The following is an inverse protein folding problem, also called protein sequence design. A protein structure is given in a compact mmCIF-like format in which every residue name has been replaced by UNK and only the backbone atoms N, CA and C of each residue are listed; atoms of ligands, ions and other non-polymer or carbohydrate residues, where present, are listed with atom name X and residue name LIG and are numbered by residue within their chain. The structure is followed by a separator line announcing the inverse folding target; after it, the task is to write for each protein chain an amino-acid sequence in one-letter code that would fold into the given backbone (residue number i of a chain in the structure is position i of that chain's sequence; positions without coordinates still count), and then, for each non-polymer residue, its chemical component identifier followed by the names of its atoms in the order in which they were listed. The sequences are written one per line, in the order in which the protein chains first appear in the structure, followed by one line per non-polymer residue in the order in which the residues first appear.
data_IF_283700695312
#
_entry.id   IF_283700695312
#
_cell.length_a   1.000
_cell.length_b   1.000
_cell.length_c   1.000
_cell.angle_alpha   90.00
_cell.angle_beta   90.00
_cell.angle_gamma   90.00
#
_symmetry.space_group_name_H-M   'P 1'
#
loop_
_entity.id
_entity.type
_entity.pdbx_description
1 polymer ?
#
# COMPACT_ATOMS: atom_id res chain seq x y z
N UNK A 1 21.53 -5.16 -8.54
CA UNK A 1 19.62 -5.43 -8.47
C UNK A 1 18.68 -4.44 -7.91
N UNK A 2 17.34 -5.19 -8.33
CA UNK A 2 16.32 -5.05 -7.48
C UNK A 2 15.31 -5.48 -7.00
N UNK A 3 15.12 -5.63 -5.34
CA UNK A 3 14.09 -6.38 -4.90
C UNK A 3 12.74 -5.29 -4.60
N UNK A 4 11.77 -5.69 -5.27
CA UNK A 4 10.20 -4.77 -5.03
C UNK A 4 9.51 -5.11 -4.48
N UNK A 5 9.02 -4.91 -3.38
CA UNK A 5 7.63 -5.73 -2.76
C UNK A 5 6.37 -4.75 -2.46
N UNK A 6 5.53 -5.32 -2.46
CA UNK A 6 4.38 -4.87 -1.70
C UNK A 6 4.21 -4.68 -0.42
N UNK A 7 3.93 -3.50 0.46
CA UNK A 7 3.65 -3.02 1.41
C UNK A 7 2.55 -3.75 2.12
N UNK A 8 1.38 -3.32 1.39
CA UNK A 8 0.22 -4.11 1.55
C UNK A 8 -0.82 -4.95 0.38
N UNK A 9 -0.65 -6.37 0.49
CA UNK A 9 -1.27 -6.44 -0.48
C UNK A 9 -3.22 -6.30 -1.05
N UNK A 10 -3.23 -5.56 -1.65
CA UNK A 10 -4.87 -5.31 -1.99
C UNK A 10 -5.82 -6.25 -2.62
N UNK A 11 -4.99 -7.36 -2.38
CA UNK A 11 -6.46 -8.19 -2.70
C UNK A 11 -6.74 -8.64 -1.37
N UNK A 12 -5.72 -9.18 -0.56
CA UNK A 12 -6.24 -10.39 0.61
C UNK A 12 -5.07 -9.41 1.68
N UNK A 13 -5.27 -8.21 1.80
CA UNK A 13 -4.81 -7.40 2.62
C UNK A 13 -3.99 -7.32 3.84
N UNK A 14 -2.61 -8.62 3.35
CA UNK A 14 -1.51 -9.24 3.92
C UNK A 14 -0.69 -7.70 3.80
N UNK A 15 0.12 -7.78 5.48
CA UNK A 15 0.96 -6.61 5.38
C UNK A 15 2.34 -7.42 5.51
N UNK A 16 2.98 -6.76 4.75
CA UNK A 16 4.72 -7.50 4.68
C UNK A 16 5.20 -6.93 5.70
N UNK A 17 6.84 -7.59 6.78
CA UNK A 17 7.40 -7.45 7.42
C UNK A 17 8.73 -6.52 6.68
N UNK A 18 7.98 -5.43 6.41
CA UNK A 18 9.47 -4.54 5.29
C UNK A 18 10.70 -4.41 5.91
N UNK A 19 10.77 -4.06 7.08
CA UNK A 19 12.00 -3.47 7.80
C UNK A 19 12.75 -4.64 8.16
N UNK A 20 11.84 -6.11 8.77
CA UNK A 20 12.74 -6.84 8.78
C UNK A 20 13.30 -7.29 7.40
N UNK A 21 12.32 -7.59 6.83
CA UNK A 21 12.92 -7.64 5.17
C UNK A 21 14.17 -6.75 4.50
N UNK A 22 14.22 -5.74 5.54
CA UNK A 22 15.42 -4.98 4.85
C UNK A 22 16.08 -4.76 5.80
N UNK A 23 16.27 -5.35 6.75
CA UNK A 23 17.49 -5.66 7.76
C UNK A 23 17.84 -7.13 7.20
N UNK A 24 17.38 -7.84 7.23
CA UNK A 24 18.00 -9.43 6.92
C UNK A 24 18.61 -9.18 5.48
N UNK A 25 18.26 -8.28 4.34
CA UNK A 25 18.73 -8.32 3.65
C UNK A 25 19.82 -7.78 3.61
N UNK A 26 20.10 -6.62 3.77
CA UNK A 26 21.42 -5.95 4.47
C UNK A 26 21.78 -6.54 5.18
N UNK A 27 21.96 -7.35 6.13
CA UNK A 27 22.86 -8.26 7.09
C UNK A 27 23.41 -9.52 6.14
N UNK A 28 22.62 -9.76 5.29
CA UNK A 28 23.06 -11.20 4.29
C UNK A 28 23.58 -10.81 3.33
N UNK A 29 23.67 -8.92 2.92
CA UNK A 29 24.55 -8.86 1.36
C UNK A 29 26.02 -8.69 1.96
N UNK A 30 26.56 -8.58 0.84
CA UNK A 30 28.46 -7.61 0.72
C UNK A 30 27.56 -6.32 0.17
N UNK A 31 28.09 -5.61 1.11
CA UNK A 31 27.56 -4.30 0.60
C UNK A 31 27.60 -3.75 -0.42
N UNK A 32 29.04 -4.31 -1.51
CA UNK A 32 28.64 -3.74 -3.14
C UNK A 32 28.00 -4.64 -3.67
N UNK A 33 27.37 -5.85 -3.58
CA UNK A 33 26.37 -6.77 -4.00
C UNK A 33 24.96 -6.52 -3.45
N UNK A 34 24.62 -5.71 -2.60
CA UNK A 34 23.12 -5.67 -1.58
C UNK A 34 22.47 -4.74 -2.86
N UNK A 35 20.87 -5.59 -3.00
CA UNK A 35 20.29 -4.97 -3.70
C UNK A 35 19.43 -3.79 -3.94
N UNK A 36 19.28 -2.47 -4.40
CA UNK A 36 18.13 -1.79 -3.70
C UNK A 36 17.11 -2.35 -3.85
N UNK A 37 16.53 -1.64 -2.36
CA UNK A 37 14.87 -2.18 -1.84
C UNK A 37 14.10 -1.19 -2.12
N UNK A 38 12.80 -1.46 -2.78
CA UNK A 38 11.42 -0.57 -3.13
C UNK A 38 10.38 -1.45 -2.41
N UNK A 39 9.28 -0.53 -2.02
CA UNK A 39 8.15 -1.08 -1.44
C UNK A 39 7.07 -0.06 -2.47
N UNK A 40 5.87 -1.06 -2.92
CA UNK A 40 4.58 -0.45 -2.76
C UNK A 40 4.03 -0.10 -1.40
N UNK A 41 3.65 0.96 -1.24
CA UNK A 41 3.00 1.53 -0.12
C UNK A 41 1.53 2.12 -0.62
N UNK A 42 1.30 2.03 -1.26
CA UNK A 42 0.21 2.65 -2.18
C UNK A 42 -1.55 2.45 -0.90
N UNK A 43 -1.24 0.98 -0.76
CA UNK A 43 -1.93 0.32 0.23
C UNK A 43 -2.19 0.67 1.34
N UNK A 44 -0.97 0.92 1.89
CA UNK A 44 -0.16 0.99 3.06
C UNK A 44 -0.54 2.23 3.66
N UNK A 45 -0.32 3.52 3.00
CA UNK A 45 -0.24 4.98 3.34
C UNK A 45 -1.26 5.14 4.33
N UNK A 46 -2.44 4.70 4.08
CA UNK A 46 -3.87 5.31 5.10
C UNK A 46 -3.81 4.44 6.46
N UNK A 47 -3.40 3.14 6.25
CA UNK A 47 -3.55 2.92 7.50
C UNK A 47 -2.44 1.57 8.11
N UNK A 48 -1.29 1.54 7.67
CA UNK A 48 -0.04 1.31 8.42
C UNK A 48 0.97 2.54 8.76
N UNK A 49 1.80 2.43 9.50
CA UNK A 49 2.97 3.34 10.22
C UNK A 49 4.07 3.41 8.89
N UNK A 50 4.18 3.68 7.95
CA UNK A 50 4.84 4.11 6.90
C UNK A 50 6.13 5.54 7.41
N UNK A 51 7.11 4.71 7.41
CA UNK A 51 8.17 5.89 7.99
C UNK A 51 9.32 5.29 6.79
N UNK A 52 9.04 5.97 5.84
CA UNK A 52 10.51 5.61 4.85
C UNK A 52 11.46 5.82 5.23
N UNK A 53 12.02 6.97 6.43
CA UNK A 53 13.38 6.89 6.86
C UNK A 53 13.97 6.14 7.37
N UNK A 54 13.07 5.43 8.45
CA UNK A 54 12.93 4.05 9.02
C UNK A 54 13.15 2.56 8.70
N UNK A 55 12.48 2.56 7.28
CA UNK A 55 11.78 1.14 6.72
C UNK A 55 13.18 0.87 6.07
N UNK A 56 14.65 1.31 6.11
CA UNK A 56 15.54 0.52 5.41
C UNK A 56 15.63 0.55 3.61
N UNK A 57 14.43 1.20 3.23
CA UNK A 57 14.17 0.73 1.96
C UNK A 57 15.16 2.38 1.15
N UNK A 58 15.65 2.06 -0.21
CA UNK A 58 16.11 2.72 -1.05
C UNK A 58 14.86 3.44 -1.88
N UNK A 59 13.80 2.70 -2.16
CA UNK A 59 12.40 3.36 -3.00
C UNK A 59 11.42 3.31 -2.07
N UNK A 60 10.28 3.99 -2.67
CA UNK A 60 9.17 4.29 -1.71
C UNK A 60 7.97 4.49 -2.76
N UNK A 61 7.39 3.95 -3.18
CA UNK A 61 5.99 4.45 -4.19
C UNK A 61 4.69 4.39 -3.40
N UNK A 62 4.29 5.75 -3.43
CA UNK A 62 3.24 6.12 -2.66
C UNK A 62 2.12 6.67 -4.10
N UNK A 63 0.44 5.94 -4.25
CA UNK A 63 -0.29 6.21 -4.64
C UNK A 63 -1.60 7.43 -4.35
N UNK A 64 -1.62 7.79 -4.81
CA UNK A 64 -2.84 9.54 -4.06
C UNK A 64 -4.04 8.91 -3.98
N UNK A 65 -4.45 8.37 -4.81
CA UNK A 65 -6.21 7.81 -5.53
C UNK A 65 -6.64 6.74 -3.95
N UNK A 66 -5.45 6.42 -3.43
CA UNK A 66 -5.66 5.33 -2.13
C UNK A 66 -6.06 6.12 -0.68
N UNK A 67 -5.46 7.65 -0.36
CA UNK A 67 -5.91 8.51 0.10
C UNK A 67 -6.60 9.55 0.35
N UNK A 68 -7.36 9.74 -0.92
CA UNK A 68 -8.46 10.81 -1.22
C UNK A 68 -7.27 11.60 -1.92
N UNK A 69 -6.69 12.18 -2.72
CA UNK A 69 -5.95 12.81 -3.63
C UNK A 69 -6.45 11.97 -4.83
N UNK A 70 -6.49 13.77 -5.97
CA UNK A 70 -7.17 12.83 -7.60
C UNK A 70 -6.36 11.89 -7.98
N UNK A 71 -7.27 11.29 -8.89
CA UNK A 71 -6.44 10.05 -9.74
C UNK A 71 -5.50 10.71 -10.53
N UNK A 72 -4.58 9.47 -10.41
CA UNK A 72 -2.88 9.80 -11.41
C UNK A 72 -2.02 10.72 -10.59
N UNK A 73 -2.39 11.20 -9.48
CA UNK A 73 -1.28 11.47 -8.41
C UNK A 73 -0.68 10.65 -7.89
N UNK A 74 0.92 10.76 -7.83
CA UNK A 74 1.61 9.71 -6.85
C UNK A 74 3.01 10.12 -6.65
N UNK A 75 3.99 9.90 -5.92
CA UNK A 75 5.32 10.17 -5.62
C UNK A 75 6.31 8.81 -5.76
N UNK A 76 7.04 9.08 -6.05
CA UNK A 76 8.36 7.78 -5.80
C UNK A 76 9.12 8.86 -4.65
N UNK A 77 9.28 8.29 -3.91
CA UNK A 77 10.37 8.53 -2.76
C UNK A 77 11.72 7.90 -2.87
N UNK A 78 12.99 8.70 -3.31
CA UNK A 78 14.24 8.29 -3.77
C UNK A 78 15.21 8.20 -2.36
N UNK A 79 15.86 7.66 -1.65
CA UNK A 79 16.86 7.44 -0.85
C UNK A 79 18.05 8.22 -1.46
N UNK A 80 18.88 9.39 -0.76
CA UNK A 80 20.08 9.89 -0.93
C UNK A 80 20.85 8.86 -1.52
N UNK A 81 21.70 9.20 -2.51
CA UNK A 81 22.75 9.03 -3.63
C UNK A 81 22.36 6.96 -4.54
N UNK A 82 21.28 7.29 -4.28
CA UNK A 82 20.05 6.43 -5.54
C UNK A 82 20.08 6.72 -6.72
N UNK A 83 20.79 6.21 -7.67
CA UNK A 83 20.50 6.74 -9.02
C UNK A 83 19.85 6.34 -9.76
N UNK A 84 18.42 7.08 -9.90
CA UNK A 84 17.20 6.78 -11.43
C UNK A 84 17.37 7.18 -12.69
N UNK A 85 17.43 6.20 -13.52
CA UNK A 85 17.70 6.56 -14.67
C UNK A 85 16.23 6.52 -15.16
N UNK A 86 16.33 8.09 -16.01
CA UNK A 86 14.68 7.81 -16.82
C UNK A 86 14.77 7.28 -18.27
N UNK A 87 13.24 6.29 -18.12
CA UNK A 87 13.22 6.23 -19.77
C UNK A 87 12.23 6.97 -20.47
N UNK A 88 11.97 7.89 -20.20
CA UNK A 88 11.40 9.27 -20.80
C UNK A 88 11.87 10.23 -20.93
N UNK A 89 13.04 10.58 -21.47
CA UNK A 89 13.90 12.09 -21.62
C UNK A 89 12.79 12.84 -22.14
N UNK A 90 13.32 14.54 -21.72
CA UNK A 90 12.48 15.63 -21.72
C UNK A 90 13.15 16.72 -21.34
N UNK A 91 12.45 17.75 -21.01
CA UNK A 91 12.73 19.17 -20.00
C UNK A 91 13.55 19.41 -18.69
N UNK A 92 13.32 18.11 -18.57
CA UNK A 92 14.65 17.69 -17.55
C UNK A 92 13.97 18.08 -15.75
N UNK A 93 12.31 18.02 -15.73
CA UNK A 93 11.75 18.86 -14.65
C UNK A 93 11.51 17.18 -13.39
N UNK A 94 11.87 16.92 -12.19
CA UNK A 94 11.45 16.19 -11.22
C UNK A 94 13.18 15.97 -10.74
N UNK A 95 13.95 16.71 -11.12
CA UNK A 95 15.58 16.62 -10.88
C UNK A 95 15.65 15.22 -12.31
N UNK A 96 15.31 15.59 -13.43
CA UNK A 96 15.77 15.47 -14.55
C UNK A 96 15.02 13.26 -14.44
N UNK A 97 14.57 13.27 -13.68
CA UNK A 97 13.69 11.94 -13.73
C UNK A 97 12.41 11.57 -14.48
N UNK A 98 12.02 12.55 -14.62
CA UNK A 98 10.50 12.85 -15.00
C UNK A 98 10.24 13.82 -15.82
N UNK A 99 10.32 13.85 -16.85
CA UNK A 99 9.96 14.99 -17.89
C UNK A 99 8.58 15.14 -18.07
N UNK A 100 8.45 16.22 -18.75
CA UNK A 100 6.29 16.67 -18.47
C UNK A 100 6.19 17.76 -17.24
N UNK A 101 5.53 18.82 -18.10
CA UNK A 101 5.23 20.34 -17.64
C UNK A 101 4.47 19.23 -15.86
N UNK A 102 5.47 19.92 -14.74
CA UNK A 102 4.62 19.73 -13.51
C UNK A 102 3.07 19.94 -13.42
N UNK A 103 2.68 18.60 -12.92
CA UNK A 103 1.18 18.86 -12.07
C UNK A 103 1.10 19.79 -10.95
N UNK A 104 1.01 20.85 -10.48
CA UNK A 104 1.64 21.66 -9.34
C UNK A 104 0.11 21.52 -8.74
N UNK A 105 -1.31 21.28 -9.45
CA UNK A 105 -2.31 21.11 -8.07
C UNK A 105 -2.43 19.71 -7.96
N UNK A 106 -2.32 18.75 -8.65
CA UNK A 106 -1.82 17.28 -8.06
C UNK A 106 -1.18 17.14 -7.32
N UNK A 107 0.19 17.60 -7.18
CA UNK A 107 1.25 17.56 -5.84
C UNK A 107 0.68 18.25 -4.79
N UNK A 108 -0.29 19.62 -4.78
CA UNK A 108 -0.45 20.19 -3.68
C UNK A 108 -1.69 18.91 -2.90
N UNK A 109 -2.83 18.66 -3.96
CA UNK A 109 -3.37 17.77 -3.59
C UNK A 109 -3.33 16.65 -3.24
N UNK A 110 -1.90 16.11 -3.46
CA UNK A 110 -1.12 14.55 -2.68
C UNK A 110 -0.75 15.16 -1.23
N UNK A 111 -0.11 16.13 -1.30
CA UNK A 111 0.60 16.50 0.23
C UNK A 111 -0.28 16.56 1.07
N UNK A 112 -1.72 17.43 1.05
CA UNK A 112 -3.16 17.56 1.47
C UNK A 112 -3.27 16.54 2.03
N UNK A 113 -3.78 15.71 0.98
CA UNK A 113 -4.43 14.21 1.01
C UNK A 113 -3.09 13.51 2.03
N UNK A 114 -1.82 13.23 1.97
CA UNK A 114 -0.99 12.72 2.74
C UNK A 114 -0.93 12.87 4.20
N UNK A 115 -0.95 14.18 4.05
CA UNK A 115 -0.66 15.09 5.47
C UNK A 115 -2.33 14.69 6.79
N UNK A 116 -3.29 15.00 5.67
CA UNK A 116 -4.90 14.29 6.18
C UNK A 116 -4.96 12.80 6.91
N UNK A 117 -4.46 11.96 6.03
CA UNK A 117 -4.28 10.52 6.08
C UNK A 117 -3.47 9.94 7.31
N UNK A 118 -2.09 11.09 7.28
CA UNK A 118 -1.09 10.53 8.70
C UNK A 118 -1.62 11.29 9.99
N UNK A 119 -2.30 12.43 10.11
CA UNK A 119 -3.05 12.62 11.31
C UNK A 119 -4.31 12.00 11.97
N UNK A 120 -4.80 11.13 10.76
CA UNK A 120 -5.92 10.52 10.93
C UNK A 120 -6.30 9.24 11.23
N UNK A 121 -4.67 8.58 10.89
CA UNK A 121 -4.56 7.14 10.73
C UNK A 121 -4.79 5.98 11.72
N UNK A 122 -4.90 6.67 12.73
CA UNK A 122 -5.24 5.89 14.36
C UNK A 122 -6.42 5.82 14.09
N UNK A 123 -7.25 6.52 13.85
CA UNK A 123 -9.24 6.84 14.23
C UNK A 123 -9.47 6.23 13.33
N UNK A 124 -8.86 5.99 11.81
CA UNK A 124 -9.53 5.10 10.60
C UNK A 124 -9.12 3.58 11.05
N UNK A 125 -7.92 3.51 11.42
CA UNK A 125 -7.62 2.23 11.43
C UNK A 125 -8.62 1.54 12.85
N UNK A 126 -8.47 2.14 13.61
CA UNK A 126 -9.99 1.76 15.06
C UNK A 126 -11.21 1.97 14.69
N UNK A 127 -11.62 2.63 13.49
CA UNK A 127 -13.01 2.45 13.37
C UNK A 127 -13.09 1.01 12.15
N UNK A 128 -11.86 0.98 11.11
CA UNK A 128 -11.83 -0.42 10.00
C UNK A 128 -12.03 -1.33 11.09
N UNK A 129 -10.94 -1.50 12.28
CA UNK A 129 -10.99 -2.87 12.95
C UNK A 129 -12.56 -3.05 13.21
N UNK A 130 -13.03 -1.88 14.08
CA UNK A 130 -14.90 -2.06 14.72
C UNK A 130 -15.28 -2.95 13.82
N UNK A 131 -15.46 -1.98 12.43
CA UNK A 131 -16.22 -2.54 11.42
C UNK A 131 -16.40 -4.28 11.14
N UNK A 132 -14.95 -4.59 10.86
CA UNK A 132 -13.87 -6.03 10.59
C UNK A 132 -14.58 -6.96 11.43
N UNK A 133 -14.27 -6.53 12.72
CA UNK A 133 -14.87 -7.34 14.04
C UNK A 133 -16.60 -7.54 14.09
N UNK A 134 -17.37 -6.25 13.68
CA UNK A 134 -19.16 -6.46 13.43
C UNK A 134 -19.23 -7.74 12.46
N UNK A 135 -18.25 -7.39 11.18
CA UNK A 135 -18.90 -7.94 10.20
C UNK A 135 -18.25 -9.23 10.81
N UNK A 136 -17.11 -9.62 10.88
CA UNK A 136 -16.83 -11.39 11.12
C UNK A 136 -17.86 -11.81 12.36
N UNK A 137 -18.15 -11.40 13.39
CA UNK A 137 -18.93 -12.04 14.21
C UNK A 137 -20.59 -12.02 13.65
N UNK A 138 -21.11 -11.36 12.57
CA UNK A 138 -22.09 -12.04 11.67
C UNK A 138 -22.00 -12.96 10.70
N UNK A 139 -21.03 -13.66 10.54
CA UNK A 139 -20.72 -14.24 9.48
C UNK A 139 -21.02 -16.04 9.78
N UNK A 140 -21.42 -16.40 9.08
CA UNK A 140 -21.27 -18.09 9.41
C UNK A 140 -20.05 -18.50 9.89
N UNK A 141 -19.93 -19.30 11.03
CA UNK A 141 -19.03 -20.50 11.75
C UNK A 141 -17.72 -20.75 10.16
N UNK A 142 -17.84 -21.19 8.91
CA UNK A 142 -17.20 -21.75 8.22
C UNK A 142 -17.02 -20.85 7.24
N UNK A 143 -16.98 -19.87 7.58
CA UNK A 143 -16.73 -18.46 6.75
C UNK A 143 -15.06 -17.99 7.28
N UNK A 144 -14.46 -17.32 7.14
CA UNK A 144 -13.18 -16.92 7.86
C UNK A 144 -12.33 -16.14 6.70
N UNK A 145 -11.79 -15.14 7.09
CA UNK A 145 -10.27 -14.40 6.48
C UNK A 145 -9.47 -14.77 6.23
N UNK A 146 -9.09 -15.36 5.41
CA UNK A 146 -7.64 -15.94 4.27
C UNK A 146 -6.43 -15.28 5.15
N UNK A 147 -6.01 -14.22 5.70
CA UNK A 147 -4.98 -13.73 6.17
C UNK A 147 -5.76 -13.37 7.85
N UNK A 148 -4.68 -13.72 8.57
CA UNK A 148 -4.90 -13.58 10.20
C UNK A 148 -5.25 -12.03 10.60
N UNK A 149 -6.16 -11.52 11.27
CA UNK A 149 -6.65 -10.09 11.31
C UNK A 149 -5.79 -9.41 11.71
N UNK A 150 -4.64 -9.81 12.76
CA UNK A 150 -3.48 -9.52 12.97
C UNK A 150 -2.28 -8.74 12.14
N UNK A 151 -2.16 -9.91 10.98
CA UNK A 151 -1.64 -9.96 9.89
C UNK A 151 -1.72 -9.01 8.80
N UNK A 152 -3.13 -8.17 8.82
CA UNK A 152 -4.14 -7.67 7.64
C UNK A 152 -4.19 -6.26 7.67
N UNK A 153 -3.65 -5.78 6.56
CA UNK A 153 -4.70 -3.96 7.61
C UNK A 153 -6.24 -4.17 7.12
N UNK A 154 -6.32 -3.55 8.07
CA UNK A 154 -7.54 -2.47 8.88
C UNK A 154 -8.77 -2.83 7.78
N UNK A 155 -8.08 -1.89 6.50
CA UNK A 155 -9.01 -1.29 5.47
C UNK A 155 -9.26 -3.01 4.64
N UNK A 156 -8.72 -3.70 4.61
CA UNK A 156 -9.25 -4.80 3.53
C UNK A 156 -9.53 -6.61 4.06
N UNK A 157 -10.79 -7.02 3.94
CA UNK A 157 -11.26 -7.74 4.36
C UNK A 157 -11.52 -9.10 2.99
N UNK A 158 -10.63 -10.25 3.07
CA UNK A 158 -10.56 -11.07 2.07
C UNK A 158 -11.44 -12.12 2.81
N UNK A 159 -12.21 -12.77 2.01
CA UNK A 159 -13.45 -14.33 3.16
C UNK A 159 -12.84 -15.46 2.26
N UNK A 160 -12.90 -16.18 2.72
CA UNK A 160 -12.80 -17.61 2.39
C UNK A 160 -14.09 -18.38 2.41
N UNK A 161 -14.93 -18.58 2.03
CA UNK A 161 -16.30 -18.53 1.62
C UNK A 161 -16.45 -20.27 1.12
N UNK A 162 -16.35 -21.20 2.03
CA UNK A 162 -17.27 -22.46 1.66
C UNK A 162 -18.19 -23.05 0.70
N UNK A 163 -17.88 -23.14 -0.42
CA UNK A 163 -19.26 -23.19 -1.46
C UNK A 163 -18.65 -23.89 -2.65
N UNK A 164 -19.76 -24.59 -3.55
CA UNK A 164 -19.17 -25.07 -4.69
C UNK A 164 -19.94 -24.63 -6.34
N UNK A 165 -20.77 -23.47 -5.32
CA UNK A 165 -20.93 -22.55 -6.37
C UNK A 165 -20.63 -20.69 -6.14
N UNK A 166 -19.42 -20.46 -6.55
CA UNK A 166 -18.70 -18.94 -5.66
C UNK A 166 -19.68 -18.12 -6.47
N UNK A 167 -20.02 -18.03 -8.10
CA UNK A 167 -20.73 -17.44 -8.87
C UNK A 167 -21.94 -17.06 -8.17
N UNK A 168 -22.90 -17.67 -7.77
CA UNK A 168 -24.23 -17.46 -7.06
C UNK A 168 -24.02 -16.35 -5.21
N UNK A 169 -22.80 -16.70 -5.13
CA UNK A 169 -22.69 -15.96 -3.90
C UNK A 169 -22.69 -14.65 -4.29
N UNK A 170 -21.87 -14.29 -5.17
CA UNK A 170 -21.81 -13.07 -5.90
C UNK A 170 -22.84 -12.49 -6.49
N UNK A 171 -23.87 -13.48 -6.94
CA UNK A 171 -25.36 -13.06 -7.53
C UNK A 171 -25.86 -12.28 -6.39
N UNK A 172 -26.52 -13.41 -5.32
CA UNK A 172 -27.12 -13.40 -4.02
C UNK A 172 -26.80 -12.11 -3.23
N UNK A 173 -25.67 -11.53 -3.48
CA UNK A 173 -24.99 -10.02 -2.23
C UNK A 173 -25.03 -8.95 -3.32
N UNK A 174 -25.05 -8.92 -5.01
CA UNK A 174 -25.97 -8.25 -5.87
C UNK A 174 -27.25 -7.82 -5.83
N UNK A 175 -28.33 -9.03 -5.82
CA UNK A 175 -29.34 -8.85 -5.54
C UNK A 175 -29.84 -8.35 -3.98
N UNK A 176 -28.63 -8.14 -3.15
CA UNK A 176 -28.91 -7.89 -2.20
C UNK A 176 -28.59 -6.38 -1.61
N UNK A 177 -27.96 -6.18 -2.95
CA UNK A 177 -27.59 -3.97 -3.42
C UNK A 177 -26.31 -4.14 -2.48
N UNK A 178 -25.44 -5.75 -2.33
CA UNK A 178 -24.02 -5.06 -1.48
C UNK A 178 -23.28 -5.30 -2.77
N UNK A 179 -23.19 -4.69 -3.79
CA UNK A 179 -22.13 -4.42 -4.93
C UNK A 179 -22.17 -3.56 -5.07
#
# INVERSE_FOLDING_TARGET
ALMSLTWVCSEVGSIQPIRELAEFVRSNSEDTLAPLLHSDAAQAIGYCDVNFGQSGLDLLTVGGHKVGAPVGTGALLVRRGVKVITDRPGGGHERGIRSGTPDVAGACALATALEYAAAHRLERVQRAEELRRRLLAGLPSDVRMTVDPHAASAAIIHLMIPTHHPEAVLLAMDMACLL
#
